data_IF_844382210846
#
_entry.id   IF_844382210846
#
_cell.length_a   1.000
_cell.length_b   1.000
_cell.length_c   1.000
_cell.angle_alpha   90.00
_cell.angle_beta   90.00
_cell.angle_gamma   90.00
#
_symmetry.space_group_name_H-M   'P 1'
#
loop_
_entity.id
_entity.type
_entity.pdbx_description
1 polymer ?
#
# COMPACT_ATOMS: atom_id res chain seq x y z
N UNK A 1 6.53 3.36 -31.44
CA UNK A 1 5.42 4.80 -30.88
C UNK A 1 4.30 3.20 -30.19
N UNK A 2 3.99 3.77 -29.16
CA UNK A 2 3.27 2.35 -28.20
C UNK A 2 2.28 3.69 -27.57
N UNK A 3 1.02 2.86 -27.62
CA UNK A 3 0.01 3.62 -26.48
C UNK A 3 0.02 4.40 -25.67
N UNK A 4 1.39 4.23 -25.11
CA UNK A 4 1.27 5.22 -23.74
C UNK A 4 2.06 6.64 -23.79
N UNK A 5 2.80 6.89 -25.12
CA UNK A 5 2.82 7.88 -25.40
C UNK A 5 2.31 9.10 -25.51
N UNK A 6 0.61 8.51 -25.70
CA UNK A 6 0.01 9.31 -25.75
C UNK A 6 -1.03 10.12 -25.24
N UNK A 7 -0.44 9.73 -23.53
CA UNK A 7 -0.97 10.29 -22.14
C UNK A 7 -0.38 11.79 -22.01
N UNK A 8 0.84 11.59 -21.93
CA UNK A 8 2.08 12.99 -21.70
C UNK A 8 1.74 14.14 -22.80
N UNK A 9 1.47 13.47 -23.96
CA UNK A 9 1.23 14.40 -25.17
C UNK A 9 -0.39 15.39 -24.61
N UNK A 10 -1.41 14.32 -23.91
CA UNK A 10 -2.04 15.73 -23.72
C UNK A 10 -2.43 16.86 -22.85
N UNK A 11 -1.16 16.49 -21.87
CA UNK A 11 -0.84 17.12 -21.03
C UNK A 11 0.25 18.24 -20.95
N UNK A 12 0.68 18.83 -22.05
CA UNK A 12 1.63 19.86 -21.72
C UNK A 12 1.77 21.11 -20.92
N UNK A 13 2.86 21.38 -20.66
CA UNK A 13 2.83 22.86 -19.87
C UNK A 13 2.25 23.78 -20.71
N UNK A 14 1.00 23.95 -20.15
CA UNK A 14 0.17 24.95 -20.35
C UNK A 14 0.43 26.18 -19.53
N UNK A 15 1.00 27.61 -19.53
CA UNK A 15 0.62 28.83 -18.59
C UNK A 15 -0.70 29.06 -18.10
N UNK A 16 -1.67 28.23 -18.99
CA UNK A 16 -3.18 28.50 -18.41
C UNK A 16 -3.26 27.37 -17.24
N UNK A 17 -3.15 25.89 -17.64
CA UNK A 17 -2.92 24.93 -16.03
C UNK A 17 -2.15 25.06 -15.40
N UNK A 18 -0.79 25.96 -15.29
CA UNK A 18 0.12 26.33 -14.37
C UNK A 18 -1.09 27.50 -13.20
N UNK A 19 -1.72 28.58 -13.91
CA UNK A 19 -2.33 29.40 -13.37
C UNK A 19 -3.55 29.16 -13.08
N UNK A 20 -4.39 28.27 -13.47
CA UNK A 20 -5.82 27.81 -12.70
C UNK A 20 -5.28 26.59 -11.54
N UNK A 21 -4.44 25.61 -11.80
CA UNK A 21 -3.50 25.06 -10.62
C UNK A 21 -3.29 25.79 -9.28
N UNK A 22 -2.92 26.58 -9.68
CA UNK A 22 -2.13 27.68 -8.67
C UNK A 22 -3.12 28.66 -7.73
N UNK A 23 -4.08 28.83 -8.39
CA UNK A 23 -5.87 29.83 -8.46
C UNK A 23 -6.22 28.35 -7.13
N UNK A 24 -6.68 27.20 -7.55
CA UNK A 24 -7.14 26.23 -6.60
C UNK A 24 -6.29 26.41 -5.44
N UNK A 25 -4.99 25.83 -5.74
CA UNK A 25 -3.78 26.11 -4.38
C UNK A 25 -4.31 27.38 -3.07
N UNK A 26 -4.29 28.61 -4.49
CA UNK A 26 -4.58 29.98 -3.42
C UNK A 26 -6.28 29.89 -2.91
N UNK A 27 -6.87 29.52 -3.25
CA UNK A 27 -8.29 28.61 -2.82
C UNK A 27 -8.10 28.11 -1.49
N UNK A 28 -7.66 27.33 -1.71
CA UNK A 28 -7.29 26.02 -0.17
C UNK A 28 -6.65 26.84 1.15
N UNK A 29 -5.58 27.46 0.35
CA UNK A 29 -4.89 28.20 1.50
C UNK A 29 -6.11 29.36 2.35
N UNK A 30 -7.28 29.77 1.39
CA UNK A 30 -8.38 30.64 1.89
C UNK A 30 -9.20 29.84 2.68
N UNK A 31 -9.35 28.63 2.42
CA UNK A 31 -10.08 27.21 2.77
C UNK A 31 -9.54 27.11 4.56
N UNK A 32 -7.89 27.25 4.72
CA UNK A 32 -7.25 26.65 5.55
C UNK A 32 -7.72 28.24 6.35
N UNK A 33 -7.12 28.95 6.00
CA UNK A 33 -7.37 30.50 6.86
C UNK A 33 -9.03 30.76 7.53
N UNK A 34 -9.78 30.64 6.67
CA UNK A 34 -11.52 30.66 6.64
C UNK A 34 -11.82 29.26 8.06
N UNK A 35 -10.99 28.47 7.88
CA UNK A 35 -11.46 26.74 8.86
C UNK A 35 -10.54 26.99 10.20
N UNK A 36 -9.33 28.05 9.85
CA UNK A 36 -8.99 28.40 11.60
C UNK A 36 -9.88 29.74 12.10
N UNK A 37 -10.35 30.45 10.86
CA UNK A 37 -11.07 31.49 11.78
C UNK A 37 -12.64 31.05 12.37
N UNK A 38 -13.04 30.49 11.57
CA UNK A 38 -14.21 30.14 12.01
C UNK A 38 -14.35 28.78 12.79
N UNK A 39 -12.92 28.46 13.44
CA UNK A 39 -12.48 26.89 14.25
C UNK A 39 -12.96 25.58 13.59
N UNK A 40 -12.98 25.64 12.39
CA UNK A 40 -13.11 24.12 11.69
C UNK A 40 -11.95 23.62 11.42
N UNK A 41 -11.32 22.53 12.40
CA UNK A 41 -10.39 21.73 12.36
C UNK A 41 -10.06 20.93 10.94
N UNK A 42 -11.41 20.10 10.91
CA UNK A 42 -11.86 19.37 10.17
C UNK A 42 -11.32 19.84 8.14
N UNK A 43 -11.85 20.84 7.89
CA UNK A 43 -11.40 21.27 6.58
C UNK A 43 -10.07 22.08 6.23
N UNK A 44 -8.93 22.28 7.12
CA UNK A 44 -8.33 22.61 8.04
C UNK A 44 -6.67 21.61 7.50
N UNK A 45 -7.50 20.60 7.89
CA UNK A 45 -6.00 19.63 7.59
C UNK A 45 -6.34 18.78 6.32
N UNK A 46 -7.56 18.91 6.22
CA UNK A 46 -7.93 18.21 4.89
C UNK A 46 -7.18 19.47 3.69
N UNK A 47 -7.13 20.55 4.36
CA UNK A 47 -7.12 21.95 2.47
C UNK A 47 -5.26 21.01 3.17
N UNK A 48 -4.60 21.27 4.58
CA UNK A 48 -3.31 21.64 4.74
C UNK A 48 -2.57 20.45 3.41
N UNK A 49 -3.36 18.93 3.91
CA UNK A 49 -2.94 17.43 2.96
C UNK A 49 -3.02 17.62 1.35
N UNK A 50 -4.30 18.87 1.02
CA UNK A 50 -4.29 18.76 -0.15
C UNK A 50 -3.24 19.85 -0.67
N UNK A 51 -3.00 20.83 -0.38
CA UNK A 51 -2.17 21.51 -0.43
C UNK A 51 -0.31 21.13 -1.01
N UNK A 52 -0.49 20.24 0.21
CA UNK A 52 1.27 19.07 0.07
C UNK A 52 1.14 18.28 -1.04
N UNK A 53 0.05 17.53 -1.50
CA UNK A 53 -0.51 16.70 -2.76
C UNK A 53 -0.21 17.29 -3.99
N UNK A 54 -0.79 18.51 -4.03
CA UNK A 54 -0.71 19.18 -5.39
C UNK A 54 0.76 20.13 -5.18
N UNK A 55 1.13 20.94 -4.34
CA UNK A 55 2.39 21.45 -4.60
C UNK A 55 3.71 20.44 -4.75
N UNK A 56 3.73 18.98 -4.07
CA UNK A 56 4.90 18.12 -3.99
C UNK A 56 5.75 18.08 -5.45
N UNK A 57 4.98 17.66 -6.39
CA UNK A 57 5.76 17.72 -7.84
C UNK A 57 6.39 19.12 -7.83
N UNK A 58 6.26 20.24 -7.87
CA UNK A 58 6.26 21.65 -8.27
C UNK A 58 7.84 21.77 -6.93
N UNK A 59 7.21 21.55 -6.00
CA UNK A 59 8.65 21.69 -4.90
C UNK A 59 9.59 20.66 -4.79
N UNK A 60 9.46 19.26 -5.56
CA UNK A 60 10.31 18.33 -5.60
C UNK A 60 11.53 18.64 -7.09
N UNK A 61 10.61 19.57 -7.75
CA UNK A 61 11.07 19.51 -9.21
C UNK A 61 12.25 20.83 -8.96
N UNK A 62 11.51 22.21 -8.25
CA UNK A 62 11.78 23.25 -8.29
C UNK A 62 11.37 24.35 -9.39
N UNK A 63 10.39 23.82 -9.88
CA UNK A 63 9.23 24.12 -10.91
C UNK A 63 7.99 24.41 -11.14
N UNK A 64 7.58 25.69 -10.77
CA UNK A 64 6.22 25.64 -10.30
C UNK A 64 5.47 25.41 -11.97
N UNK A 65 6.01 25.43 -12.79
CA UNK A 65 5.04 24.65 -14.06
C UNK A 65 4.40 23.04 -14.21
N UNK A 66 5.14 22.61 -12.82
CA UNK A 66 4.99 21.14 -12.46
C UNK A 66 4.08 20.89 -11.68
N UNK A 67 2.89 21.08 -12.23
CA UNK A 67 1.58 20.81 -11.46
C UNK A 67 0.37 20.07 -11.96
N UNK A 68 -0.38 18.82 -11.26
CA UNK A 68 -1.93 18.60 -11.62
C UNK A 68 -1.94 19.15 -12.77
N UNK A 69 -2.99 19.15 -13.31
CA UNK A 69 -4.12 19.50 -14.43
C UNK A 69 -5.04 20.08 -13.43
N UNK A 70 -5.36 21.46 -14.05
CA UNK A 70 -6.43 22.12 -13.08
C UNK A 70 -7.73 21.27 -12.84
N UNK A 71 -8.38 20.80 -13.65
CA UNK A 71 -9.37 20.39 -13.53
C UNK A 71 -9.52 19.12 -12.31
N UNK A 72 -8.34 18.43 -12.07
CA UNK A 72 -8.13 17.41 -11.12
C UNK A 72 -8.00 18.21 -9.59
N UNK A 73 -7.23 19.35 -9.75
CA UNK A 73 -6.87 20.24 -8.39
C UNK A 73 -8.28 20.69 -7.77
N UNK A 74 -9.24 21.30 -8.98
CA UNK A 74 -10.57 21.58 -8.94
C UNK A 74 -11.47 20.35 -8.39
N UNK A 75 -11.10 19.35 -8.90
CA UNK A 75 -12.56 18.46 -8.04
C UNK A 75 -11.84 18.12 -7.10
N UNK A 76 -10.65 17.73 -6.36
CA UNK A 76 -10.33 17.88 -4.93
C UNK A 76 -10.76 18.52 -4.47
N UNK A 77 -10.60 20.36 -4.92
CA UNK A 77 -11.19 21.63 -4.10
C UNK A 77 -12.49 21.59 -3.58
N UNK A 78 -13.21 21.30 -4.64
CA UNK A 78 -14.97 21.35 -4.10
C UNK A 78 -15.31 20.77 -3.12
N UNK A 79 -15.17 19.44 -2.84
CA UNK A 79 -15.49 18.52 -1.60
C UNK A 79 -15.12 19.53 -0.37
N UNK A 80 -13.98 19.87 -0.02
CA UNK A 80 -13.09 20.75 1.20
C UNK A 80 -13.78 22.33 0.74
N UNK A 81 -13.84 22.49 -0.10
CA UNK A 81 -14.56 23.90 -0.20
C UNK A 81 -16.11 23.64 0.17
N UNK A 82 -16.79 22.63 -0.13
CA UNK A 82 -18.27 22.22 0.86
C UNK A 82 -17.98 22.19 2.12
N UNK A 83 -17.19 21.47 2.87
CA UNK A 83 -17.15 21.43 4.18
C UNK A 83 -16.88 22.35 4.50
N UNK A 84 -16.02 23.36 3.90
CA UNK A 84 -15.54 24.71 4.59
C UNK A 84 -16.97 25.86 4.38
N UNK A 85 -17.66 25.84 3.77
CA UNK A 85 -18.51 26.75 3.46
C UNK A 85 -20.02 26.55 4.03
N UNK A 86 -20.46 25.10 3.43
CA UNK A 86 -21.50 24.70 3.44
C UNK A 86 -22.52 24.89 4.66
N UNK A 87 -23.60 25.86 4.69
CA UNK A 87 -24.28 26.04 5.86
C UNK A 87 -25.20 25.07 6.90
N UNK A 88 -25.07 23.51 6.08
CA UNK A 88 -25.70 22.83 6.58
C UNK A 88 -24.41 21.10 6.42
N UNK A 89 -23.79 21.04 7.59
CA UNK A 89 -22.77 19.49 7.56
C UNK A 89 -23.78 18.78 7.23
N UNK A 90 -23.83 18.28 5.88
CA UNK A 90 -24.06 16.76 5.47
C UNK A 90 -23.34 15.81 6.58
N UNK A 91 -24.83 15.32 7.25
CA UNK A 91 -24.85 14.54 8.28
C UNK A 91 -24.14 13.32 8.41
N UNK A 92 -23.66 13.06 6.87
CA UNK A 92 -22.87 11.71 5.93
C UNK A 92 -21.24 11.86 6.25
N UNK A 93 -20.48 11.34 6.43
CA UNK A 93 -18.89 10.68 6.12
C UNK A 93 -18.83 10.70 4.43
N UNK A 94 -19.56 11.11 3.36
CA UNK A 94 -19.36 11.11 2.56
C UNK A 94 -18.80 12.00 1.71
N UNK A 95 -18.81 13.17 2.05
CA UNK A 95 -18.08 14.09 0.89
C UNK A 95 -16.59 14.37 1.62
N UNK A 96 -16.13 14.14 3.11
CA UNK A 96 -15.04 13.89 3.57
C UNK A 96 -13.92 12.91 2.48
N UNK A 97 -15.04 11.52 2.68
CA UNK A 97 -14.25 10.50 1.94
C UNK A 97 -13.97 10.87 0.42
N UNK A 98 -15.06 11.37 0.04
CA UNK A 98 -14.95 11.69 -1.71
C UNK A 98 -13.57 12.46 -1.65
N UNK A 99 -13.14 13.58 -0.89
CA UNK A 99 -12.55 14.15 -0.62
C UNK A 99 -11.01 13.46 -1.11
N UNK A 100 -10.59 12.55 -0.03
CA UNK A 100 -9.71 11.63 0.35
C UNK A 100 -9.69 10.98 -0.62
N UNK A 101 -10.35 10.01 -1.47
CA UNK A 101 -10.56 9.39 -2.42
C UNK A 101 -9.98 9.65 -3.92
N UNK A 102 -10.36 11.12 -3.95
CA UNK A 102 -10.05 11.96 -5.15
C UNK A 102 -8.58 12.21 -4.74
N UNK A 103 -8.29 12.67 -3.77
CA UNK A 103 -6.80 12.74 -3.24
C UNK A 103 -5.75 11.90 -3.34
N UNK A 104 -6.35 10.89 -3.57
CA UNK A 104 -5.78 9.39 -3.42
C UNK A 104 -5.39 9.08 -5.04
N UNK A 105 -6.44 9.30 -5.59
CA UNK A 105 -6.38 9.22 -7.11
C UNK A 105 -5.13 10.10 -7.84
N UNK A 106 -5.20 11.29 -7.16
CA UNK A 106 -4.45 12.46 -7.48
C UNK A 106 -3.13 12.10 -7.54
N UNK A 107 -2.63 11.59 -6.30
CA UNK A 107 -1.51 10.62 -5.90
C UNK A 107 -1.31 9.73 -7.02
N UNK A 108 -2.24 8.96 -7.20
CA UNK A 108 -1.67 7.83 -8.17
C UNK A 108 -1.21 8.59 -9.82
N UNK A 109 -2.16 9.18 -10.05
CA UNK A 109 -2.03 10.34 -11.36
C UNK A 109 -0.81 10.86 -11.21
N UNK A 110 -0.37 11.41 -10.26
CA UNK A 110 0.75 12.51 -10.06
C UNK A 110 2.40 11.37 -9.90
N UNK A 111 2.15 9.95 -9.12
CA UNK A 111 3.24 9.28 -9.38
C UNK A 111 3.39 8.71 -10.61
N UNK A 112 2.31 8.15 -11.48
CA UNK A 112 2.00 7.74 -13.24
C UNK A 112 3.24 8.95 -13.83
N UNK A 113 2.33 9.95 -13.69
CA UNK A 113 3.02 11.06 -14.55
C UNK A 113 4.61 11.46 -14.34
N UNK A 114 4.96 11.60 -13.02
CA UNK A 114 6.14 12.46 -12.58
C UNK A 114 7.43 11.80 -11.74
N UNK A 115 6.92 10.12 -12.13
CA UNK A 115 8.39 9.03 -11.43
C UNK A 115 8.08 7.84 -12.53
N UNK A 116 8.82 7.67 -13.02
CA UNK A 116 9.46 6.53 -13.83
C UNK A 116 7.91 5.28 -13.65
N UNK A 117 7.28 4.95 -12.83
CA UNK A 117 6.58 4.21 -12.23
C UNK A 117 4.94 4.16 -13.49
N UNK A 118 4.98 2.87 -14.35
CA UNK A 118 4.08 2.44 -14.95
C UNK A 118 2.81 1.79 -14.78
N UNK A 119 2.17 2.57 -14.27
CA UNK A 119 0.79 1.87 -13.64
C UNK A 119 -0.03 1.23 -14.29
N UNK A 120 -0.28 -0.18 -14.56
CA UNK A 120 -1.19 -0.82 -14.92
C UNK A 120 -2.69 -0.43 -14.37
N UNK A 121 -3.92 -0.15 -15.24
CA UNK A 121 -4.63 -0.04 -14.85
C UNK A 121 -5.79 -0.68 -13.62
N UNK A 122 -5.65 -2.02 -13.13
CA UNK A 122 -5.99 -2.33 -12.01
C UNK A 122 -5.15 -2.33 -11.10
N UNK A 123 -4.18 -1.77 -11.01
CA UNK A 123 -2.90 -1.31 -10.51
C UNK A 123 -3.34 -0.27 -9.51
N UNK A 124 -3.55 0.75 -10.57
CA UNK A 124 -3.79 1.96 -10.55
C UNK A 124 -5.27 2.21 -9.39
N UNK A 125 -5.94 1.43 -9.40
CA UNK A 125 -7.38 1.26 -8.43
C UNK A 125 -6.93 0.74 -7.04
N UNK A 126 -6.08 -0.04 -7.03
CA UNK A 126 -5.96 -0.36 -6.02
C UNK A 126 -4.73 0.41 -5.01
N UNK A 127 -3.90 1.09 -5.87
CA UNK A 127 -2.88 2.47 -5.08
C UNK A 127 -3.90 3.30 -4.77
N UNK A 128 -4.98 3.63 -5.26
CA UNK A 128 -5.81 4.49 -4.58
C UNK A 128 -6.72 4.19 -3.96
N UNK A 129 -6.74 2.98 -3.67
CA UNK A 129 -7.80 2.39 -2.36
C UNK A 129 -7.06 2.14 -1.32
N UNK A 130 -5.73 2.04 -1.60
CA UNK A 130 -4.47 1.75 -0.32
C UNK A 130 -4.37 3.28 0.51
N UNK A 131 -3.98 4.33 -1.10
CA UNK A 131 -3.36 5.86 -0.37
C UNK A 131 -4.83 6.66 0.07
N UNK A 132 -6.17 6.07 0.00
CA UNK A 132 -7.16 7.11 0.49
C UNK A 132 -7.31 6.37 2.12
N UNK A 133 -7.35 4.95 1.98
CA UNK A 133 -7.24 4.57 3.48
C UNK A 133 -6.38 4.63 4.51
N UNK A 134 -4.91 4.80 3.42
CA UNK A 134 -3.86 5.32 4.40
C UNK A 134 -4.12 6.97 4.85
N UNK A 135 -4.57 8.00 3.79
CA UNK A 135 -4.85 9.24 4.47
C UNK A 135 -5.62 9.32 5.69
N UNK A 136 -6.74 8.35 5.25
CA UNK A 136 -8.05 8.59 6.40
C UNK A 136 -7.42 7.82 7.51
N UNK A 137 -6.83 7.34 7.73
CA UNK A 137 -5.73 6.50 9.02
C UNK A 137 -4.95 7.76 9.90
N UNK A 138 -4.42 8.05 8.60
CA UNK A 138 -3.23 8.89 8.97
C UNK A 138 -3.96 10.63 9.81
N UNK A 139 -5.35 11.02 9.23
CA UNK A 139 -5.99 11.69 9.95
C UNK A 139 -6.26 11.66 11.14
N UNK A 140 -6.90 10.31 11.67
CA UNK A 140 -7.41 9.95 12.49
C UNK A 140 -6.43 9.56 13.56
N UNK A 141 -5.06 9.17 12.97
CA UNK A 141 -3.89 9.44 14.11
C UNK A 141 -3.42 10.81 14.68
N UNK A 142 -3.41 11.60 13.83
CA UNK A 142 -3.36 13.31 14.08
C UNK A 142 -4.55 13.93 14.96
N UNK A 143 -5.69 13.42 14.28
CA UNK A 143 -6.79 14.02 15.67
C UNK A 143 -6.54 13.31 16.50
N UNK A 144 -6.92 12.02 16.75
CA UNK A 144 -6.61 11.68 18.42
C UNK A 144 -5.06 12.18 19.01
N UNK A 145 -4.04 11.87 18.11
CA UNK A 145 -2.86 12.66 19.19
C UNK A 145 -3.33 14.24 19.49
N UNK A 146 -3.87 14.94 18.42
CA UNK A 146 -3.81 16.73 18.92
C UNK A 146 -4.73 16.62 20.40
N UNK A 147 -5.83 15.61 20.27
CA UNK A 147 -6.59 15.81 21.53
C UNK A 147 -6.03 15.25 22.52
N UNK A 148 -5.58 14.20 22.80
CA UNK A 148 -4.32 13.65 23.98
C UNK A 148 -3.28 14.33 23.84
N UNK A 149 -2.88 15.11 23.63
CA UNK A 149 -1.30 15.87 23.22
C UNK A 149 -1.86 17.37 23.64
N UNK A 150 -2.40 18.01 22.88
CA UNK A 150 -3.26 19.56 23.20
C UNK A 150 -4.64 19.44 23.71
N UNK A 151 -5.23 18.76 24.09
CA UNK A 151 -6.62 19.15 24.70
C UNK A 151 -7.40 19.56 23.34
N UNK A 152 -7.45 19.61 22.11
CA UNK A 152 -8.42 19.47 21.46
C UNK A 152 -9.64 18.42 21.27
N UNK A 153 -10.99 18.63 20.78
CA UNK A 153 -11.90 17.82 20.72
C UNK A 153 -12.15 17.61 19.32
N UNK A 154 -11.47 16.71 18.65
CA UNK A 154 -11.43 16.87 17.09
C UNK A 154 -11.75 15.21 16.74
N UNK A 155 -11.87 14.40 17.45
CA UNK A 155 -12.49 12.96 18.05
C UNK A 155 -12.84 12.53 19.08
N UNK A 156 -12.10 12.79 20.12
CA UNK A 156 -12.54 12.56 21.50
C UNK A 156 -13.63 13.97 22.16
N UNK A 157 -14.86 13.96 21.47
CA UNK A 157 -15.99 14.62 21.69
C UNK A 157 -16.89 14.42 22.77
N UNK A 158 -16.10 14.07 23.64
CA UNK A 158 -17.02 13.58 25.12
C UNK A 158 -17.72 12.16 24.94
N UNK A 159 -17.98 11.95 23.63
CA UNK A 159 -18.66 10.16 23.25
C UNK A 159 -17.72 9.45 23.74
N UNK A 160 -18.82 8.19 24.26
CA UNK A 160 -18.24 6.92 24.90
C UNK A 160 -17.24 6.47 23.57
N UNK A 161 -15.74 5.82 24.38
CA UNK A 161 -14.85 4.96 23.12
C UNK A 161 -15.20 4.16 22.23
N UNK A 162 -16.29 3.95 22.79
CA UNK A 162 -16.80 2.33 21.67
C UNK A 162 -18.03 3.21 20.67
N UNK A 163 -18.33 4.57 20.84
CA UNK A 163 -19.26 5.28 19.88
C UNK A 163 -18.23 5.88 18.85
N UNK A 164 -17.15 6.69 19.46
CA UNK A 164 -16.30 7.77 19.01
C UNK A 164 -15.96 5.85 17.97
N UNK A 165 -14.89 4.96 18.33
CA UNK A 165 -14.93 4.29 17.49
C UNK A 165 -15.55 3.54 16.53
N UNK A 166 -17.10 3.32 16.45
CA UNK A 166 -18.08 2.73 15.80
C UNK A 166 -17.92 3.71 14.30
N UNK A 167 -18.00 5.42 14.97
CA UNK A 167 -17.83 5.98 13.59
C UNK A 167 -16.90 6.22 13.08
N UNK A 168 -15.60 5.90 13.51
CA UNK A 168 -14.72 6.06 12.93
C UNK A 168 -14.13 4.61 12.06
N UNK A 169 -14.73 3.50 12.29
CA UNK A 169 -14.28 2.43 11.64
C UNK A 169 -15.97 2.51 10.41
N UNK A 170 -16.89 3.24 10.30
CA UNK A 170 -18.13 3.66 9.24
C UNK A 170 -17.15 4.83 8.78
N UNK A 171 -16.57 5.62 9.22
CA UNK A 171 -15.28 6.93 8.22
C UNK A 171 -14.61 5.53 7.11
N UNK A 172 -13.79 5.05 8.03
CA UNK A 172 -12.89 3.95 7.18
C UNK A 172 -14.08 3.01 6.11
N UNK A 173 -15.10 2.76 6.33
CA UNK A 173 -16.17 1.73 5.32
C UNK A 173 -16.65 2.73 4.03
N UNK A 174 -16.51 4.47 4.59
CA UNK A 174 -16.76 4.71 3.23
C UNK A 174 -15.54 5.62 2.78
N UNK A 175 -14.63 5.93 3.17
CA UNK A 175 -13.08 5.70 2.68
C UNK A 175 -12.85 4.72 1.70
N UNK A 176 -12.94 3.44 2.36
CA UNK A 176 -13.11 1.99 1.24
C UNK A 176 -13.56 2.17 0.09
N UNK A 177 -14.91 2.89 0.26
CA UNK A 177 -15.68 2.82 -1.23
C UNK A 177 -15.50 3.49 -1.83
N UNK A 178 -15.62 4.82 -0.87
CA UNK A 178 -15.10 6.23 -1.78
C UNK A 178 -13.77 5.92 -2.54
N UNK A 179 -12.70 4.97 -2.11
CA UNK A 179 -11.39 5.07 -2.70
C UNK A 179 -11.63 4.00 -4.03
N UNK A 180 -12.52 3.01 -4.15
CA UNK A 180 -12.72 1.82 -5.16
C UNK A 180 -13.45 2.44 -6.56
N UNK A 181 -14.80 3.40 -5.86
CA UNK A 181 -15.40 4.37 -6.44
C UNK A 181 -14.44 4.88 -7.57
N UNK A 182 -13.94 5.81 -7.18
CA UNK A 182 -12.95 7.21 -7.52
C UNK A 182 -12.12 6.25 -8.97
N UNK A 183 -11.29 5.00 -8.19
CA UNK A 183 -10.43 4.00 -8.72
C UNK A 183 -11.45 3.57 -10.17
N UNK A 184 -12.15 3.12 -9.86
CA UNK A 184 -13.19 2.34 -11.05
C UNK A 184 -13.44 3.58 -11.89
N UNK A 185 -13.75 4.65 -11.40
CA UNK A 185 -14.37 6.06 -12.29
C UNK A 185 -13.24 5.94 -13.41
N UNK A 186 -12.24 6.22 -12.89
CA UNK A 186 -10.61 6.52 -13.49
C UNK A 186 -10.30 5.44 -14.45
N UNK A 187 -10.11 4.06 -14.05
CA UNK A 187 -10.32 2.91 -15.25
C UNK A 187 -11.37 2.80 -16.00
N UNK A 188 -12.58 2.93 -15.77
CA UNK A 188 -13.34 3.00 -17.14
C UNK A 188 -13.16 4.29 -17.87
N UNK A 189 -13.06 4.93 -17.69
CA UNK A 189 -12.80 6.47 -17.96
C UNK A 189 -11.41 6.33 -19.14
N UNK A 190 -10.39 5.80 -18.87
CA UNK A 190 -9.05 5.04 -19.36
C UNK A 190 -9.42 4.09 -20.67
N UNK A 191 -10.11 3.42 -20.01
CA UNK A 191 -10.51 1.75 -21.05
C UNK A 191 -11.60 2.87 -22.35
N UNK A 192 -12.21 4.00 -21.60
CA UNK A 192 -13.41 4.23 -23.00
C UNK A 192 -12.52 5.42 -24.19
N UNK A 193 -11.23 6.26 -23.57
CA UNK A 193 -10.62 7.16 -23.75
C UNK A 193 -9.64 6.22 -24.85
N UNK A 194 -8.79 5.24 -24.63
CA UNK A 194 -7.95 3.93 -25.36
C UNK A 194 -8.80 3.41 -26.28
N UNK A 195 -10.28 3.06 -26.42
CA UNK A 195 -11.19 2.57 -27.25
C UNK A 195 -11.55 3.75 -28.53
N UNK A 196 -11.36 5.02 -28.43
CA UNK A 196 -11.65 5.77 -29.22
C UNK A 196 -10.18 5.70 -29.89
N UNK A 197 -9.20 5.37 -29.74
CA UNK A 197 -7.59 5.77 -30.71
C UNK A 197 -7.52 4.65 -31.66
N UNK A 198 -8.55 3.49 -31.25
CA UNK A 198 -8.56 2.16 -32.13
C UNK A 198 -9.70 2.93 -33.32
N UNK A 199 -10.45 3.34 -33.75
CA UNK A 199 -11.64 3.80 -34.71
C UNK A 199 -10.86 3.86 -36.07
N UNK A 200 -10.77 3.03 -36.72
CA UNK A 200 -10.15 3.21 -38.36
C UNK A 200 -10.39 4.45 -38.84
N UNK A 201 -9.72 5.45 -38.93
CA UNK A 201 -9.36 7.13 -39.58
C UNK A 201 -7.89 7.14 -39.92
N UNK A 202 -7.42 6.13 -39.89
CA UNK A 202 -5.99 6.80 -40.96
C UNK A 202 -5.93 6.07 -42.54
N UNK A 203 -6.06 7.44 -42.90
CA UNK A 203 -6.34 7.51 -44.84
C UNK A 203 -5.17 6.46 -45.44
N UNK A 204 -5.65 5.41 -46.31
CA UNK A 204 -4.96 4.94 -46.80
C UNK A 204 -3.75 5.27 -47.32
N UNK A 205 -2.70 4.17 -46.82
CA UNK A 205 -1.19 4.50 -47.45
C UNK A 205 -1.28 4.27 -48.77
N UNK A 206 -0.92 5.39 -49.57
CA UNK A 206 -0.84 5.83 -50.72
C UNK A 206 0.04 4.46 -51.31
N UNK A 207 -0.57 4.07 -52.99
CA UNK A 207 0.11 2.69 -53.42
C UNK A 207 1.45 3.03 -53.69
N UNK A 208 2.15 4.03 -54.08
CA UNK A 208 3.30 3.90 -53.92
C UNK A 208 4.63 3.59 -53.17
N UNK A 209 3.71 3.87 -51.75
CA UNK A 209 4.10 3.83 -50.57
C UNK A 209 4.74 2.13 -50.32
N UNK A 210 4.03 1.28 -50.71
CA UNK A 210 3.59 0.27 -50.85
C UNK A 210 4.49 -0.79 -51.81
N UNK A 211 4.82 0.10 -53.14
CA UNK A 211 5.43 -0.53 -54.11
C UNK A 211 6.95 -0.39 -53.83
N UNK A 212 7.21 0.83 -52.88
CA UNK A 212 8.29 1.40 -52.89
C UNK A 212 8.84 -0.08 -51.28
N UNK A 213 8.64 -0.08 -50.86
CA UNK A 213 8.77 -1.56 -49.81
C UNK A 213 8.90 -2.41 -50.03
N UNK A 214 8.06 -3.19 -51.46
CA UNK A 214 7.99 -4.38 -52.24
C UNK A 214 9.46 -4.36 -53.21
N UNK A 215 9.98 -3.23 -53.56
CA UNK A 215 10.81 -3.47 -54.01
C UNK A 215 11.91 -3.11 -53.39
N UNK A 216 11.91 -3.10 -52.08
CA UNK A 216 13.28 -3.03 -51.24
C UNK A 216 13.43 -4.30 -50.63
N UNK A 217 12.31 -4.96 -50.29
CA UNK A 217 12.36 -6.61 -49.73
C UNK A 217 12.90 -7.12 -51.24
N UNK A 218 12.69 -6.68 -52.38
CA UNK A 218 13.40 -7.82 -53.75
C UNK A 218 14.95 -7.36 -54.09
N UNK A 219 15.72 -6.97 -53.31
CA UNK A 219 17.14 -6.70 -53.63
C UNK A 219 17.89 -7.40 -53.12
N UNK A 220 18.75 -8.44 -53.61
CA UNK A 220 19.47 -8.95 -52.74
C UNK A 220 20.95 -8.78 -52.31
N UNK A 221 20.77 -8.67 -51.34
CA UNK A 221 21.89 -8.64 -50.21
C UNK A 221 23.06 -9.41 -50.95
N UNK A 222 24.73 -8.92 -51.22
CA UNK A 222 26.31 -9.33 -51.19
C UNK A 222 26.28 -10.15 -49.84
N UNK A 223 27.02 -11.36 -50.26
CA UNK A 223 27.52 -11.80 -48.98
C UNK A 223 28.62 -11.15 -48.03
N UNK A 224 28.83 -10.54 -47.25
CA UNK A 224 29.25 -9.90 -45.90
C UNK A 224 30.65 -11.07 -45.61
N UNK A 225 31.64 -10.88 -46.08
CA UNK A 225 32.54 -12.16 -45.06
C UNK A 225 32.86 -11.96 -43.53
N UNK A 226 32.58 -12.97 -42.99
CA UNK A 226 33.37 -13.12 -41.73
C UNK A 226 34.48 -12.67 -41.70
N UNK A 227 35.01 -12.35 -40.45
CA UNK A 227 36.56 -12.39 -40.12
C UNK A 227 36.63 -13.40 -38.95
N UNK A 228 37.57 -14.16 -38.80
CA UNK A 228 38.16 -15.48 -37.90
C UNK A 228 38.60 -14.52 -37.04
N UNK A 229 38.47 -15.09 -35.44
CA UNK A 229 39.28 -14.52 -34.40
C UNK A 229 39.40 -16.21 -33.85
N UNK A 230 40.90 -16.37 -34.21
CA UNK A 230 41.65 -16.89 -33.22
C UNK A 230 41.96 -16.72 -31.53
N UNK A 231 41.86 -17.28 -30.35
CA UNK A 231 43.04 -16.85 -29.45
C UNK A 231 42.14 -16.76 -28.04
N UNK A 232 41.45 -17.82 -27.55
CA UNK A 232 42.17 -18.26 -26.15
C UNK A 232 41.94 -16.84 -25.39
N UNK A 233 41.31 -16.45 -23.95
CA UNK A 233 41.44 -16.24 -22.60
C UNK A 233 40.21 -16.76 -22.27
N UNK A 234 40.70 -18.40 -21.42
CA UNK A 234 39.95 -18.16 -20.33
C UNK A 234 39.80 -17.43 -18.91
N UNK A 235 38.59 -16.55 -19.09
CA UNK A 235 38.61 -15.47 -17.88
C UNK A 235 37.18 -16.61 -17.40
N UNK A 236 37.90 -16.99 -15.71
CA UNK A 236 37.13 -18.19 -14.97
C UNK A 236 36.88 -16.58 -14.41
N UNK A 237 35.71 -15.78 -14.88
CA UNK A 237 34.65 -15.33 -14.04
C UNK A 237 34.16 -15.91 -12.76
N UNK A 238 34.94 -16.00 -11.67
CA UNK A 238 34.11 -16.39 -10.57
C UNK A 238 32.73 -15.36 -10.70
N UNK A 239 31.42 -16.14 -10.65
CA UNK A 239 30.65 -15.60 -10.42
C UNK A 239 30.78 -15.07 -8.77
N UNK A 240 30.53 -13.64 -8.36
CA UNK A 240 30.75 -13.42 -7.26
C UNK A 240 29.16 -13.51 -6.66
N UNK A 241 28.82 -15.07 -6.69
CA UNK A 241 27.80 -15.27 -5.93
C UNK A 241 28.02 -13.85 -4.67
N UNK A 242 26.69 -12.97 -4.75
CA UNK A 242 26.37 -11.89 -4.04
C UNK A 242 25.64 -13.01 -2.60
N UNK A 243 26.47 -13.46 -2.08
CA UNK A 243 26.17 -14.22 -0.97
C UNK A 243 24.61 -13.23 -0.07
N UNK A 244 23.58 -13.61 -0.52
CA UNK A 244 22.12 -13.18 0.03
C UNK A 244 22.61 -12.79 1.76
N UNK A 245 22.59 -12.16 2.19
CA UNK A 245 22.68 -11.83 3.48
C UNK A 245 21.17 -12.12 4.37
N UNK A 246 21.08 -13.73 4.81
CA UNK A 246 20.58 -14.41 5.09
C UNK A 246 20.03 -13.50 7.09
N UNK A 247 18.97 -13.85 7.11
CA UNK A 247 18.21 -13.60 8.46
C UNK A 247 19.04 -14.90 9.48
N UNK A 248 19.01 -15.91 9.25
CA UNK A 248 19.26 -16.83 9.96
C UNK A 248 21.26 -16.77 10.33
N UNK A 249 21.87 -16.44 10.00
CA UNK A 249 23.24 -16.60 10.11
C UNK A 249 23.83 -15.00 10.79
N UNK A 250 22.85 -13.85 10.72
CA UNK A 250 23.11 -12.27 12.37
C UNK A 250 22.35 -12.81 13.43
N UNK A 251 21.27 -13.96 13.85
CA UNK A 251 20.83 -14.50 14.72
C UNK A 251 21.38 -14.93 15.76
N UNK A 252 22.54 -15.57 15.69
CA UNK A 252 23.38 -15.97 16.19
C UNK A 252 23.27 -17.62 17.05
N UNK A 253 21.94 -17.84 16.39
CA UNK A 253 21.38 -19.27 16.82
C UNK A 253 21.68 -20.22 15.88
N UNK A 254 21.94 -21.37 15.76
CA UNK A 254 22.16 -22.29 14.99
C UNK A 254 21.13 -22.56 14.30
N UNK A 255 20.96 -23.06 12.82
CA UNK A 255 19.65 -23.42 12.20
C UNK A 255 19.14 -24.52 12.67
N UNK A 256 19.33 -25.37 13.45
CA UNK A 256 18.91 -26.60 14.14
C UNK A 256 18.00 -25.88 15.34
N UNK A 257 18.78 -25.09 16.02
CA UNK A 257 18.00 -24.49 17.63
C UNK A 257 16.67 -23.75 16.83
N UNK A 258 17.38 -22.85 15.74
CA UNK A 258 15.55 -22.31 14.76
C UNK A 258 14.59 -23.22 14.88
N UNK A 259 14.88 -24.55 14.10
CA UNK A 259 13.71 -25.24 13.66
C UNK A 259 13.09 -25.70 15.12
N UNK A 260 14.17 -25.98 16.06
CA UNK A 260 13.82 -26.79 17.74
C UNK A 260 12.64 -25.70 17.94
N UNK A 261 13.03 -24.06 17.75
CA UNK A 261 12.08 -23.41 18.31
C UNK A 261 11.00 -22.68 17.61
N UNK A 262 10.76 -23.24 16.53
CA UNK A 262 9.46 -23.27 15.85
C UNK A 262 8.35 -24.10 16.11
N UNK A 263 9.14 -25.45 16.17
CA UNK A 263 8.49 -26.95 16.37
C UNK A 263 7.76 -26.83 18.05
N UNK A 264 8.52 -26.09 19.03
CA UNK A 264 8.68 -26.28 20.21
C UNK A 264 6.70 -25.04 20.34
N UNK A 265 6.93 -23.74 19.88
CA UNK A 265 6.21 -22.69 19.68
C UNK A 265 4.82 -23.55 19.08
N UNK A 266 5.04 -24.36 17.81
CA UNK A 266 4.15 -24.99 17.26
C UNK A 266 3.29 -25.84 18.09
N UNK A 267 3.97 -26.34 19.11
CA UNK A 267 3.76 -27.57 20.52
C UNK A 267 2.92 -26.81 21.44
N UNK A 268 3.46 -25.97 21.47
CA UNK A 268 2.79 -24.75 22.38
C UNK A 268 1.32 -24.33 22.33
N UNK A 269 1.20 -23.93 21.18
CA UNK A 269 0.38 -23.35 20.21
C UNK A 269 -1.15 -24.26 20.07
N UNK A 270 -0.66 -26.26 19.97
CA UNK A 270 -1.56 -26.92 20.15
C UNK A 270 -2.34 -27.12 21.35
N UNK A 271 -1.14 -26.40 22.43
CA UNK A 271 -1.68 -26.71 24.30
C UNK A 271 -2.76 -25.42 24.07
N UNK A 272 -1.99 -24.14 23.76
CA UNK A 272 -3.68 -23.21 23.58
C UNK A 272 -4.06 -23.57 22.97
N UNK A 273 -4.26 -24.14 22.22
CA UNK A 273 -6.14 -24.53 21.32
C UNK A 273 -6.81 -25.40 22.14
N UNK A 274 -5.64 -26.34 22.93
CA UNK A 274 -6.47 -27.25 23.70
C UNK A 274 -7.27 -26.60 24.88
N UNK A 275 -6.71 -25.83 25.45
CA UNK A 275 -6.95 -24.92 26.54
C UNK A 275 -7.58 -23.99 26.56
N UNK A 276 -8.05 -23.56 24.58
CA UNK A 276 -9.18 -22.81 24.74
C UNK A 276 -10.22 -23.30 24.32
N UNK A 277 -9.95 -24.73 23.58
CA UNK A 277 -11.02 -25.60 23.98
C UNK A 277 -11.81 -25.97 25.48
N UNK A 278 -10.78 -26.51 25.77
CA UNK A 278 -11.37 -26.76 27.18
C UNK A 278 -11.57 -25.99 28.14
N UNK A 279 -11.66 -24.37 28.04
CA UNK A 279 -12.20 -23.56 28.57
C UNK A 279 -13.48 -22.88 27.70
N UNK A 280 -13.50 -22.91 26.64
CA UNK A 280 -14.79 -22.61 25.95
C UNK A 280 -14.42 -21.62 24.80
N UNK A 281 -13.30 -20.78 25.16
CA UNK A 281 -12.87 -19.42 25.06
C UNK A 281 -12.54 -19.21 23.69
N UNK A 282 -14.11 -18.74 22.81
CA UNK A 282 -13.31 -19.04 21.08
C UNK A 282 -12.75 -17.76 20.55
N UNK A 283 -12.36 -17.04 21.29
CA UNK A 283 -11.35 -16.03 20.83
C UNK A 283 -9.78 -17.06 21.02
N UNK A 284 -9.68 -17.32 21.84
CA UNK A 284 -8.70 -18.11 22.34
C UNK A 284 -8.51 -19.43 20.86
N UNK A 285 -9.75 -20.46 20.88
CA UNK A 285 -9.54 -21.36 19.99
C UNK A 285 -9.30 -20.50 18.51
N UNK A 286 -9.94 -19.64 18.01
CA UNK A 286 -9.95 -18.85 16.37
C UNK A 286 -8.14 -18.59 16.68
N UNK A 287 -7.80 -17.42 17.51
CA UNK A 287 -6.60 -17.27 17.25
C UNK A 287 -5.23 -18.30 17.87
N UNK A 288 -5.58 -19.52 18.53
CA UNK A 288 -4.74 -20.61 18.17
C UNK A 288 -4.98 -20.95 17.03
N UNK A 289 -6.03 -21.36 16.11
CA UNK A 289 -5.76 -22.00 15.09
C UNK A 289 -5.30 -21.40 14.12
N UNK A 290 -5.48 -20.35 14.06
CA UNK A 290 -4.87 -19.36 13.04
C UNK A 290 -3.56 -19.21 12.92
N UNK A 291 -3.01 -18.99 14.19
CA UNK A 291 -1.19 -19.12 14.04
C UNK A 291 -0.78 -20.52 13.88
N UNK A 292 -1.30 -21.36 14.33
CA UNK A 292 -0.88 -22.81 14.11
C UNK A 292 -1.01 -22.58 12.18
N UNK A 293 -2.29 -22.59 11.85
CA UNK A 293 -1.92 -22.39 10.20
C UNK A 293 -1.10 -21.17 9.42
N UNK A 294 -1.04 -20.26 9.84
CA UNK A 294 -0.16 -19.10 9.80
C UNK A 294 1.61 -19.99 9.76
N UNK A 295 1.89 -20.56 11.00
CA UNK A 295 3.19 -21.46 11.09
C UNK A 295 3.41 -22.20 9.78
N UNK A 296 2.39 -22.57 9.18
CA UNK A 296 2.53 -24.06 8.28
C UNK A 296 2.76 -22.84 6.73
N UNK A 297 2.18 -21.75 6.85
CA UNK A 297 2.95 -21.16 5.50
C UNK A 297 3.50 -21.23 4.54
N UNK A 298 4.91 -21.23 5.37
CA UNK A 298 6.12 -21.11 4.79
C UNK A 298 6.36 -22.45 3.79
N UNK A 299 5.97 -23.19 4.51
CA UNK A 299 6.15 -24.97 3.97
C UNK A 299 4.57 -25.69 2.49
N UNK A 300 3.47 -24.62 3.07
CA UNK A 300 2.80 -24.32 1.86
C UNK A 300 2.99 -23.80 0.77
N UNK A 301 3.90 -22.75 0.59
CA UNK A 301 4.92 -21.76 -0.25
C UNK A 301 6.02 -22.34 -1.18
N UNK A 302 6.42 -23.23 -0.60
CA UNK A 302 7.87 -23.96 -0.91
C UNK A 302 7.50 -25.19 -1.38
N UNK A 303 6.23 -25.88 -0.95
CA UNK A 303 5.44 -26.91 -1.61
C UNK A 303 4.71 -26.45 -2.96
N UNK A 304 4.01 -25.66 -2.90
CA UNK A 304 2.88 -25.17 -3.90
C UNK A 304 3.85 -24.23 -4.80
N UNK A 305 4.66 -23.07 -4.42
CA UNK A 305 5.38 -22.46 -5.45
C UNK A 305 6.31 -22.41 -5.62
N UNK A 306 7.00 -23.32 -5.25
CA UNK A 306 8.60 -23.06 -5.17
C UNK A 306 9.47 -21.75 -4.07
N UNK A 307 8.50 -21.03 -3.44
CA UNK A 307 9.06 -19.77 -2.83
C UNK A 307 9.89 -20.59 -1.15
N UNK A 308 11.47 -20.40 -1.46
CA UNK A 308 12.10 -21.17 -0.50
C UNK A 308 12.39 -20.18 0.98
N UNK A 309 11.61 -20.55 2.35
CA UNK A 309 11.72 -18.81 3.32
C UNK A 309 12.83 -19.94 3.93
N UNK A 310 13.99 -19.11 4.42
CA UNK A 310 15.01 -19.11 5.13
C UNK A 310 14.35 -19.84 7.01
N UNK A 311 14.85 -20.39 7.72
CA UNK A 311 14.44 -21.01 9.01
C UNK A 311 14.70 -19.57 10.09
N UNK A 312 15.17 -18.75 9.32
CA UNK A 312 15.44 -17.33 10.99
C UNK A 312 13.86 -16.72 10.33
N UNK A 313 13.49 -16.66 8.76
CA UNK A 313 12.33 -15.51 8.42
C UNK A 313 10.41 -16.94 8.96
N UNK A 314 11.14 -17.93 8.94
CA UNK A 314 9.66 -18.95 9.73
C UNK A 314 9.95 -18.88 11.24
N UNK A 315 10.87 -18.78 11.75
CA UNK A 315 11.43 -18.33 13.38
C UNK A 315 10.45 -16.90 13.77
N UNK A 316 10.84 -16.37 12.51
CA UNK A 316 10.21 -14.44 12.93
C UNK A 316 9.26 -14.97 12.91
N UNK A 317 8.07 -15.15 11.59
CA UNK A 317 6.44 -15.58 11.57
C UNK A 317 5.88 -15.87 12.70
N UNK A 318 6.89 -17.39 13.12
CA UNK A 318 6.17 -18.34 14.27
C UNK A 318 6.18 -17.71 15.22
N UNK A 319 6.85 -16.87 15.92
CA UNK A 319 6.90 -15.98 17.10
C UNK A 319 5.91 -14.56 17.18
N UNK A 320 5.83 -14.21 15.55
CA UNK A 320 4.68 -13.14 15.75
C UNK A 320 3.21 -14.00 16.05
N UNK A 321 2.91 -14.45 15.72
CA UNK A 321 1.49 -15.65 15.86
C UNK A 321 1.82 -16.43 16.99
N UNK A 322 2.71 -16.44 17.43
CA UNK A 322 2.73 -17.16 18.84
C UNK A 322 2.48 -16.20 19.91
N UNK A 323 3.03 -15.23 20.14
CA UNK A 323 2.89 -14.22 21.12
C UNK A 323 1.47 -13.66 20.91
N UNK A 324 0.91 -13.33 19.84
CA UNK A 324 -0.66 -12.99 19.47
C UNK A 324 -1.61 -13.92 20.18
N UNK A 325 -1.48 -15.20 19.90
CA UNK A 325 -2.40 -16.68 20.45
C UNK A 325 -1.77 -16.21 21.90
N UNK A 326 -0.85 -16.06 22.52
CA UNK A 326 -0.59 -16.19 24.40
C UNK A 326 -1.39 -14.72 24.94
N UNK A 327 -1.69 -14.41 23.91
CA UNK A 327 -2.31 -12.58 24.54
C UNK A 327 -3.59 -12.68 24.77
N UNK A 328 -4.37 -13.79 23.67
CA UNK A 328 -5.40 -14.13 23.69
C UNK A 328 -5.53 -15.12 24.81
N UNK A 329 -4.81 -15.95 25.04
CA UNK A 329 -4.61 -16.78 26.39
C UNK A 329 -4.80 -16.26 27.42
N UNK A 330 -4.64 -14.78 27.78
CA UNK A 330 -4.52 -13.98 29.10
C UNK A 330 -3.66 -13.05 29.12
N UNK A 331 -2.75 -13.13 28.39
CA UNK A 331 -2.01 -12.37 28.34
C UNK A 331 -2.09 -10.70 28.04
N UNK A 332 -3.18 -10.41 27.57
CA UNK A 332 -3.45 -8.31 27.18
C UNK A 332 -3.79 -8.18 28.64
N UNK A 333 -5.00 -8.89 29.47
CA UNK A 333 -5.22 -8.71 30.22
C UNK A 333 -4.23 -8.90 31.63
N UNK A 334 -2.96 -9.30 31.49
CA UNK A 334 -2.02 -9.65 32.71
C UNK A 334 -0.95 -8.15 32.37
N UNK A 335 -0.58 -7.88 31.12
CA UNK A 335 0.13 -7.02 30.95
C UNK A 335 0.18 -5.90 29.80
N UNK A 336 -0.03 -5.15 30.35
CA UNK A 336 -1.03 -3.89 29.72
C UNK A 336 0.30 -3.04 28.52
N UNK A 337 1.59 -3.71 28.14
CA UNK A 337 2.13 -3.39 27.11
C UNK A 337 2.45 -4.92 25.94
N UNK A 338 1.94 -5.91 26.14
CA UNK A 338 1.74 -7.16 25.57
C UNK A 338 1.11 -6.86 24.02
N UNK A 339 0.31 -6.19 24.32
CA UNK A 339 -0.40 -5.95 22.77
C UNK A 339 0.19 -4.88 22.38
N UNK A 340 0.44 -3.65 22.04
CA UNK A 340 1.42 -2.99 21.64
C UNK A 340 2.84 -3.58 21.12
N UNK A 341 3.49 -4.84 22.32
CA UNK A 341 4.14 -5.70 22.05
C UNK A 341 4.01 -6.41 20.40
N UNK A 342 2.90 -7.49 20.78
CA UNK A 342 2.37 -8.10 19.45
C UNK A 342 1.83 -7.05 18.10
N UNK A 343 1.13 -6.19 18.22
CA UNK A 343 1.51 -4.59 17.17
C UNK A 343 2.41 -4.79 16.52
N UNK A 344 3.12 -4.35 17.07
CA UNK A 344 4.60 -4.20 16.21
C UNK A 344 5.34 -4.72 15.79
N UNK A 345 5.16 -6.38 16.53
CA UNK A 345 6.01 -7.54 16.21
C UNK A 345 5.18 -8.21 14.58
N UNK A 346 3.65 -8.10 14.88
CA UNK A 346 2.96 -8.84 13.29
C UNK A 346 2.84 -8.01 12.52
N UNK A 347 3.12 -6.28 12.74
CA UNK A 347 3.58 -5.64 11.71
C UNK A 347 4.49 -5.62 11.14
N UNK A 348 5.82 -5.89 11.59
CA UNK A 348 6.85 -6.29 11.30
C UNK A 348 6.69 -7.32 10.28
N UNK A 349 5.99 -8.50 10.30
CA UNK A 349 5.47 -9.57 9.96
C UNK A 349 4.69 -9.30 8.01
N UNK A 350 4.08 -8.34 8.60
CA UNK A 350 3.38 -7.84 7.32
C UNK A 350 3.52 -7.03 6.38
N UNK A 351 4.87 -5.77 7.14
CA UNK A 351 5.61 -4.60 6.26
C UNK A 351 6.39 -5.71 5.53
N UNK A 352 6.87 -6.55 6.09
CA UNK A 352 8.01 -7.68 5.19
C UNK A 352 7.18 -8.35 3.63
N UNK A 353 5.96 -8.75 3.97
CA UNK A 353 5.19 -9.49 3.52
C UNK A 353 4.83 -8.13 1.92
N UNK A 354 4.83 -7.49 2.38
CA UNK A 354 4.47 -5.76 1.62
C UNK A 354 6.01 -5.41 1.28
N UNK A 355 6.89 -5.54 1.58
CA UNK A 355 8.23 -5.43 1.10
C UNK A 355 8.43 -6.37 -0.28
N UNK A 356 8.11 -7.57 0.55
CA UNK A 356 8.70 -9.03 -0.94
C UNK A 356 7.46 -8.07 -1.74
N UNK A 357 6.47 -8.24 -1.62
CA UNK A 357 5.79 -8.42 -2.90
C UNK A 357 5.81 -6.86 -3.58
N UNK A 358 5.93 -5.69 -2.92
CA UNK A 358 6.73 -4.73 -4.26
C UNK A 358 8.14 -5.06 -4.90
N UNK A 359 8.80 -5.25 -4.07
CA UNK A 359 10.08 -6.05 -4.42
C UNK A 359 10.33 -6.69 -5.73
N UNK A 360 9.25 -7.97 -5.28
CA UNK A 360 9.28 -9.05 -6.63
C UNK A 360 8.61 -8.16 -8.15
N UNK A 361 7.51 -7.25 -7.87
CA UNK A 361 7.07 -6.79 -8.70
C UNK A 361 8.13 -6.01 -9.88
N UNK A 362 9.36 -5.00 -8.29
CA UNK A 362 10.12 -4.25 -9.09
C UNK A 362 10.96 -4.96 -9.68
N UNK A 363 11.53 -6.61 -9.41
CA UNK A 363 12.30 -6.68 -9.83
C UNK A 363 11.93 -7.78 -11.58
N UNK A 364 10.99 -7.86 -11.26
CA UNK A 364 9.80 -8.68 -12.56
C UNK A 364 9.67 -7.27 -13.69
N UNK A 365 10.01 -6.00 -13.64
CA UNK A 365 9.47 -5.53 -14.39
C UNK A 365 10.35 -4.22 -15.09
N UNK A 366 10.85 -4.14 -15.64
CA UNK A 366 12.49 -3.12 -16.13
C UNK A 366 11.16 -1.97 -16.28
N UNK A 367 9.91 -1.35 -16.48
CA UNK A 367 9.29 -0.41 -16.47
C UNK A 367 9.03 0.09 -15.08
N UNK A 368 9.10 -0.59 -14.05
CA UNK A 368 8.73 -0.37 -12.50
C UNK A 368 10.28 0.12 -11.76
N UNK A 369 10.69 1.36 -12.11
CA UNK A 369 11.92 1.47 -11.14
C UNK A 369 11.61 2.28 -9.90
N UNK A 370 11.56 2.07 -8.90
CA UNK A 370 10.84 2.62 -7.56
C UNK A 370 12.41 3.00 -6.52
N UNK A 371 12.92 4.28 -6.42
CA UNK A 371 13.79 4.45 -6.10
C UNK A 371 13.69 4.47 -4.06
N UNK A 372 14.64 4.36 -3.68
CA UNK A 372 14.76 3.60 -2.31
C UNK A 372 13.93 4.42 -1.19
N UNK A 373 13.45 5.88 -1.20
CA UNK A 373 12.68 6.48 -0.69
C UNK A 373 11.05 6.59 -1.08
N UNK A 374 10.87 6.07 -1.79
CA UNK A 374 9.63 5.56 -2.87
C UNK A 374 8.63 4.51 -2.20
N UNK A 375 9.96 3.14 -2.33
CA UNK A 375 9.57 2.01 -1.58
C UNK A 375 9.54 2.22 -0.12
N UNK A 376 10.37 2.99 0.54
CA UNK A 376 9.94 3.38 2.01
C UNK A 376 8.54 3.75 1.85
N UNK A 377 8.38 4.86 1.37
CA UNK A 377 6.82 5.87 1.47
C UNK A 377 5.64 4.71 0.81
N UNK A 378 5.83 3.85 0.31
CA UNK A 378 5.22 3.17 -0.52
C UNK A 378 4.80 1.90 0.71
N UNK A 379 5.81 1.64 1.47
CA UNK A 379 5.55 0.58 2.46
C UNK A 379 5.13 1.12 3.85
N UNK A 380 5.15 2.44 4.04
CA UNK A 380 3.87 3.18 4.99
C UNK A 380 2.85 3.04 5.08
N UNK A 381 2.36 3.88 3.48
CA UNK A 381 1.22 3.88 2.92
C UNK A 381 1.01 2.59 3.06
N UNK A 382 1.67 1.44 2.49
CA UNK A 382 0.69 -0.19 2.28
C UNK A 382 0.25 -0.05 3.80
N UNK A 383 1.17 -0.02 5.04
CA UNK A 383 0.91 -0.33 6.33
C UNK A 383 -0.38 0.54 7.05
N UNK A 384 -0.12 1.66 6.57
CA UNK A 384 -1.45 2.23 7.41
C UNK A 384 -2.68 1.82 6.33
N UNK A 385 -2.85 1.75 5.33
CA UNK A 385 -3.77 1.29 4.90
C UNK A 385 -4.11 -0.65 5.71
N UNK A 386 -3.63 -1.33 6.03
CA UNK A 386 -3.31 -2.57 6.42
C UNK A 386 -3.91 -2.45 7.69
N UNK A 387 -3.62 -1.33 8.23
CA UNK A 387 -3.88 -0.87 9.75
C UNK A 387 -5.44 -0.84 9.75
N UNK A 388 -5.86 0.32 8.33
CA UNK A 388 -7.97 0.44 8.51
C UNK A 388 -7.85 -0.69 8.26
N UNK A 389 -7.71 -1.68 7.12
CA UNK A 389 -8.57 -2.85 6.72
C UNK A 389 -8.36 -3.83 8.59
N UNK A 390 -7.36 -4.19 8.57
CA UNK A 390 -7.65 -4.35 10.17
C UNK A 390 -8.34 -4.68 11.04
N UNK A 391 -8.66 -2.95 11.47
CA UNK A 391 -9.91 -2.42 12.17
C UNK A 391 -10.92 -2.73 11.68
N UNK A 392 -10.87 -2.72 10.48
CA UNK A 392 -12.40 -2.47 9.76
C UNK A 392 -12.68 -4.00 9.61
N UNK A 393 -11.87 -5.01 9.49
CA UNK A 393 -12.19 -6.25 10.20
C UNK A 393 -12.26 -6.78 11.24
N UNK A 394 -11.71 -6.35 12.23
CA UNK A 394 -12.11 -7.14 13.79
C UNK A 394 -13.34 -6.02 14.27
N UNK A 395 -13.56 -4.99 13.49
CA UNK A 395 -14.84 -4.29 13.55
C UNK A 395 -16.13 -5.26 13.17
N UNK A 396 -15.53 -5.87 11.73
CA UNK A 396 -16.99 -6.80 11.28
C UNK A 396 -17.21 -8.23 12.01
N UNK A 397 -16.19 -8.50 12.67
CA UNK A 397 -15.70 -9.95 13.25
C UNK A 397 -16.58 -9.68 14.21
N UNK A 398 -16.49 -9.02 15.09
CA UNK A 398 -17.13 -8.50 16.36
C UNK A 398 -18.40 -8.22 16.59
N UNK A 399 -18.37 -7.20 15.57
CA UNK A 399 -20.37 -6.95 14.99
C UNK A 399 -20.86 -7.86 14.95
N UNK A 400 -20.73 -8.99 14.05
CA UNK A 400 -20.79 -9.94 13.31
C UNK A 400 -20.99 -10.95 14.57
N UNK A 401 -19.89 -11.62 15.84
CA UNK A 401 -20.09 -12.09 16.65
C UNK A 401 -21.01 -11.77 17.62
N UNK A 402 -21.74 -10.57 18.14
CA UNK A 402 -22.45 -9.89 18.81
C UNK A 402 -24.12 -9.89 18.51
N UNK A 403 -24.07 -10.11 16.91
CA UNK A 403 -25.41 -10.36 16.38
C UNK A 403 -25.57 -12.05 16.46
N UNK A 404 -24.88 -12.80 16.98
CA UNK A 404 -24.81 -14.25 16.91
C UNK A 404 -25.59 -14.54 18.49
N UNK A 405 -24.77 -13.41 19.33
CA UNK A 405 -25.29 -13.57 20.70
C UNK A 405 -23.85 -14.27 21.43
N UNK A 406 -22.58 -14.16 20.65
CA UNK A 406 -21.16 -14.80 21.38
C UNK A 406 -20.76 -13.45 21.72
N UNK A 407 -19.47 -13.90 22.39
CA UNK A 407 -18.40 -12.60 22.64
C UNK A 407 -17.82 -12.83 21.88
N UNK A 408 -17.18 -11.10 21.90
CA UNK A 408 -16.39 -10.68 20.38
C UNK A 408 -14.92 -11.50 20.43
N UNK A 409 -14.43 -11.96 18.99
CA UNK A 409 -13.20 -12.58 19.48
C UNK A 409 -12.14 -12.07 18.64
N UNK A 410 -12.30 -10.87 18.43
CA UNK A 410 -10.81 -10.47 18.14
C UNK A 410 -10.96 -8.58 19.04
N UNK A 411 -12.04 -8.31 19.73
CA UNK A 411 -12.31 -8.08 20.99
C UNK A 411 -11.18 -6.48 21.08
N UNK A 412 -11.72 -5.63 19.81
CA UNK A 412 -11.45 -4.05 19.64
C UNK A 412 -11.94 -3.53 20.97
N UNK A 413 -10.93 -2.78 21.52
CA UNK A 413 -11.31 -1.92 22.84
C UNK A 413 -11.01 -0.30 22.89
N UNK A 414 -12.21 0.32 21.57
CA UNK A 414 -12.60 1.52 21.60
C UNK A 414 -11.40 2.21 20.54
N UNK A 415 -11.22 3.45 20.46
CA UNK A 415 -10.99 4.47 19.88
C UNK A 415 -8.94 4.36 20.44
N UNK A 416 -8.59 4.28 21.72
CA UNK A 416 -7.73 4.89 22.26
C UNK A 416 -7.02 3.23 21.79
N UNK A 417 -7.64 2.07 21.94
CA UNK A 417 -6.91 1.11 21.51
C UNK A 417 -6.25 0.84 20.10
N UNK A 418 -6.91 0.93 19.46
CA UNK A 418 -7.35 1.50 17.48
C UNK A 418 -6.29 2.35 16.59
N UNK A 419 -6.35 3.25 17.56
CA UNK A 419 -4.99 4.67 17.30
C UNK A 419 -3.90 4.07 17.97
N UNK A 420 -3.72 3.59 18.88
CA UNK A 420 -2.41 3.02 19.86
C UNK A 420 -2.05 1.97 18.62
N UNK A 421 -2.66 0.99 18.24
CA UNK A 421 -2.53 -0.35 17.40
C UNK A 421 -2.05 0.40 15.94
N UNK A 422 -2.46 1.34 15.24
CA UNK A 422 -1.79 1.74 14.09
C UNK A 422 -0.70 2.41 13.96
N UNK A 423 -0.80 3.03 15.44
CA UNK A 423 0.75 3.69 15.53
C UNK A 423 1.98 2.53 15.59
N UNK A 424 1.37 1.87 16.32
CA UNK A 424 2.48 0.46 16.87
C UNK A 424 2.60 -0.07 15.48
N UNK A 425 1.90 -0.30 14.11
CA UNK A 425 1.84 -0.65 13.31
C UNK A 425 2.68 0.13 12.48
N UNK A 426 2.78 1.14 12.53
CA UNK A 426 3.90 1.96 11.60
C UNK A 426 4.66 2.04 12.13
N UNK A 427 5.47 1.88 13.60
CA UNK A 427 6.41 1.62 14.27
C UNK A 427 7.56 0.74 14.17
N UNK A 428 6.70 -0.84 13.69
CA UNK A 428 7.11 -2.26 13.24
C UNK A 428 7.48 -1.78 11.16
N UNK A 429 6.40 -1.15 10.54
CA UNK A 429 6.85 -0.65 9.33
C UNK A 429 7.72 -0.10 8.99
N UNK A 430 8.47 0.87 9.75
CA UNK A 430 9.28 1.86 9.65
C UNK A 430 10.52 0.94 10.07
N UNK A 431 10.52 0.37 10.67
CA UNK A 431 11.77 -0.62 11.37
C UNK A 431 12.07 -1.54 10.30
N UNK A 432 10.89 -2.58 9.81
CA UNK A 432 11.31 -2.76 7.99
C UNK A 432 11.72 -2.34 6.99
N UNK A 433 11.44 -0.84 6.96
CA UNK A 433 11.58 -0.06 5.85
C UNK A 433 13.15 0.42 5.69
N UNK A 434 13.86 0.69 6.79
CA UNK A 434 14.92 0.82 7.25
C UNK A 434 15.62 -0.27 6.65
N UNK A 435 15.52 -1.77 7.55
CA UNK A 435 15.98 -2.82 7.23
C UNK A 435 16.18 -4.02 6.36
N UNK A 436 14.85 -3.84 5.47
CA UNK A 436 14.17 -4.84 4.56
C UNK A 436 14.87 -5.16 3.59
N UNK A 437 15.84 -3.73 2.75
CA UNK A 437 16.82 -4.02 2.19
C UNK A 437 18.01 -4.94 2.22
N UNK A 438 18.12 -5.33 3.68
CA UNK A 438 19.22 -5.97 3.65
C UNK A 438 18.59 -7.23 3.75
N UNK A 439 17.50 -7.48 4.71
CA UNK A 439 16.97 -8.86 4.71
C UNK A 439 16.27 -9.67 4.13
N UNK A 440 15.23 -8.69 3.34
CA UNK A 440 14.45 -9.65 2.88
C UNK A 440 14.54 -9.62 0.66
N UNK A 441 15.95 -9.71 0.67
CA UNK A 441 16.26 -9.32 -0.91
C UNK A 441 16.06 -11.20 -1.34
N UNK A 442 16.43 -12.10 -0.79
CA UNK A 442 16.53 -13.64 -1.95
C UNK A 442 14.91 -13.91 -1.60
N UNK A 443 14.00 -13.74 -0.52
CA UNK A 443 12.50 -14.20 -0.67
C UNK A 443 11.85 -13.31 -1.60
N UNK A 444 12.43 -11.72 -2.33
CA UNK A 444 12.19 -11.31 -3.06
C UNK A 444 12.32 -11.26 -4.47
N UNK A 445 13.68 -11.94 -4.27
CA UNK A 445 14.10 -12.72 -6.01
C UNK A 445 13.25 -14.12 -6.13
N UNK A 446 13.31 -14.92 -5.40
CA UNK A 446 12.18 -16.21 -5.55
C UNK A 446 10.69 -15.64 -5.57
N UNK A 447 10.32 -14.62 -5.30
CA UNK A 447 8.99 -14.00 -5.58
C UNK A 447 8.87 -13.45 -6.54
N UNK A 448 10.00 -13.04 -7.82
CA UNK A 448 10.04 -12.47 -8.51
C UNK A 448 9.40 -13.64 -9.49
N UNK A 449 11.08 -14.20 -9.49
CA UNK A 449 11.02 -16.09 -10.77
C UNK A 449 9.61 -17.05 -10.64
N UNK A 450 8.81 -17.18 -9.10
CA UNK A 450 7.49 -17.25 -9.30
C UNK A 450 6.48 -16.71 -10.11
N UNK A 451 6.41 -15.42 -9.70
CA UNK A 451 5.69 -14.45 -10.72
C UNK A 451 5.73 -14.50 -12.55
N UNK A 452 6.93 -14.34 -12.43
CA UNK A 452 7.08 -14.55 -14.15
C UNK A 452 6.52 -16.36 -14.73
N UNK A 453 7.05 -17.37 -14.06
CA UNK A 453 6.57 -18.73 -14.28
C UNK A 453 4.79 -18.48 -14.38
N UNK A 454 4.28 -18.02 -13.04
CA UNK A 454 3.19 -18.14 -13.47
C UNK A 454 2.04 -17.11 -14.43
N UNK A 455 2.45 -15.88 -14.48
CA UNK A 455 1.99 -15.05 -15.72
C UNK A 455 2.48 -15.29 -17.10
N UNK A 456 3.75 -16.33 -17.61
CA UNK A 456 4.10 -16.80 -18.64
C UNK A 456 4.55 -15.67 -19.81
N UNK A 457 5.13 -14.76 -19.10
CA UNK A 457 5.75 -13.76 -19.94
C UNK A 457 7.52 -13.93 -20.33
N UNK A 458 7.73 -15.31 -20.15
CA UNK A 458 9.11 -16.14 -20.30
C UNK A 458 8.89 -16.35 -22.03
N UNK A 459 9.19 -15.14 -22.63
CA UNK A 459 9.72 -15.30 -24.15
C UNK A 459 10.88 -14.97 -24.35
#
# INVERSE_FOLDING_TARGET
MSATDGLASYFGRSRRNTVLSWLFVAVLVGAVVAGVFFDRPEPVLLSVVAIVVVAAPAIASRDPSVVAPWYFVGLVTLPILWESFAPIPLVTEVVPSLALATLGLLMVVELDRFTSLRLVPWFAVTLTVLLTLAMSGLLNVLWWSSDVVFGTTYLLDGRSQDAVNAAVMIEFIYATVAGLLAGALFYTYFRLASGRKTAPNAPPVPESSRRRLAAEKRSPAAPETAPATDGTDAVTGESEDVEGVVLSDRLGISVRRQIGLVRFMQVALVGVLLYGLWSQRIAVVTNAGLAIGVTFLPALLERDYEVVIEPGLVLWVTLAVFLHALGTAGLYDAISTWDHLTHTLSATVVAATGYAALRAVHLHSDEVNLPPWALFGALLVFMLAMSVIWEILEFFVDQGAIRLDMEPILAQHGIDDTIVDMMFNVIGSVIVAVWGTVYLTEVSKSLATTLEDLLGTGS
#
